data_IF_417594664571
#
_entry.id   IF_417594664571
#
_cell.length_a   1.000
_cell.length_b   1.000
_cell.length_c   1.000
_cell.angle_alpha   90.00
_cell.angle_beta   90.00
_cell.angle_gamma   90.00
#
_symmetry.space_group_name_H-M   'P 1'
#
loop_
_entity.id
_entity.type
_entity.pdbx_description
1 polymer ?
#
# COMPACT_ATOMS: atom_id res chain seq x y z
N UNK A 1 -37.46 16.88 -34.73
CA UNK A 1 -36.60 16.21 -34.32
C UNK A 1 -35.14 17.23 -34.48
N UNK A 2 -35.46 17.50 -33.11
CA UNK A 2 -33.90 18.51 -33.33
C UNK A 2 -32.87 17.91 -31.93
N UNK A 3 -31.46 17.61 -33.04
CA UNK A 3 -30.79 16.69 -32.32
C UNK A 3 -29.87 17.49 -32.12
N UNK A 4 -29.29 16.90 -30.55
CA UNK A 4 -28.30 17.76 -29.57
C UNK A 4 -27.23 18.37 -30.16
N UNK A 5 -27.15 19.36 -30.08
CA UNK A 5 -25.16 19.91 -30.17
C UNK A 5 -24.79 20.17 -29.07
N UNK A 6 -24.14 18.73 -28.84
CA UNK A 6 -23.31 18.83 -27.67
C UNK A 6 -22.11 19.73 -27.49
N UNK A 7 -22.32 21.08 -26.99
CA UNK A 7 -21.35 21.95 -26.34
C UNK A 7 -20.42 22.13 -26.12
N UNK A 8 -18.97 22.37 -26.78
CA UNK A 8 -17.82 22.34 -26.76
C UNK A 8 -17.38 22.54 -25.46
N UNK A 9 -17.75 23.71 -25.22
CA UNK A 9 -17.61 24.72 -24.32
C UNK A 9 -17.89 23.75 -22.49
N UNK A 10 -19.08 23.21 -22.86
CA UNK A 10 -19.41 21.96 -21.59
C UNK A 10 -17.85 21.08 -21.32
N UNK A 11 -17.72 20.47 -22.16
CA UNK A 11 -16.93 19.72 -22.84
C UNK A 11 -15.68 19.94 -22.02
N UNK A 12 -14.95 21.25 -22.25
CA UNK A 12 -13.46 22.07 -21.77
C UNK A 12 -13.65 22.20 -20.59
N UNK A 13 -15.29 22.45 -19.71
CA UNK A 13 -15.36 23.00 -18.64
C UNK A 13 -15.28 22.22 -17.70
N UNK A 14 -15.71 20.83 -18.07
CA UNK A 14 -15.53 19.39 -17.30
C UNK A 14 -13.70 18.91 -16.75
N UNK A 15 -13.43 19.06 -18.38
CA UNK A 15 -12.23 18.07 -17.60
C UNK A 15 -10.83 19.40 -16.94
N UNK A 16 -11.44 20.78 -16.57
CA UNK A 16 -10.73 21.82 -15.93
C UNK A 16 -11.21 21.51 -14.11
N UNK A 17 -12.01 20.83 -14.10
CA UNK A 17 -12.58 20.56 -12.78
C UNK A 17 -11.57 19.42 -12.12
N UNK A 18 -11.37 20.37 -11.10
CA UNK A 18 -10.00 19.43 -9.87
C UNK A 18 -10.96 18.69 -9.66
N UNK A 19 -10.06 17.27 -10.08
CA UNK A 19 -10.73 16.16 -9.12
C UNK A 19 -10.37 15.97 -7.86
N UNK A 20 -11.03 16.51 -7.31
CA UNK A 20 -10.15 15.71 -5.54
C UNK A 20 -10.58 14.23 -5.20
N UNK A 21 -9.28 13.84 -5.60
CA UNK A 21 -8.81 12.10 -5.48
C UNK A 21 -8.71 11.87 -3.88
N UNK A 22 -10.10 11.15 -3.96
CA UNK A 22 -10.34 10.66 -2.61
C UNK A 22 -9.56 9.26 -2.09
N UNK A 23 -8.20 8.94 -1.66
CA UNK A 23 -7.45 8.13 -1.08
C UNK A 23 -8.61 7.19 -1.12
N UNK A 24 -8.83 6.22 -1.85
CA UNK A 24 -9.97 4.85 -1.79
C UNK A 24 -8.73 3.65 -1.54
N UNK A 25 -8.47 3.39 0.08
CA UNK A 25 -8.09 2.41 0.46
C UNK A 25 -8.02 1.40 -0.38
N UNK A 26 -7.31 0.03 -0.63
CA UNK A 26 -7.37 -0.92 -1.52
C UNK A 26 -7.88 -1.64 -0.37
N UNK A 27 -9.05 -2.88 -0.88
CA UNK A 27 -9.56 -3.35 -0.54
C UNK A 27 -8.44 -4.34 0.17
N UNK A 28 -7.52 -5.13 -0.36
CA UNK A 28 -6.28 -6.00 0.56
C UNK A 28 -5.22 -5.49 1.62
N UNK A 29 -6.39 -4.10 2.00
CA UNK A 29 -5.02 -3.29 2.73
C UNK A 29 -6.32 -3.25 3.65
N UNK A 30 -7.57 -3.17 3.53
CA UNK A 30 -8.61 -2.93 4.96
C UNK A 30 -8.64 -3.84 6.10
N UNK A 31 -8.38 -3.14 7.18
CA UNK A 31 -8.32 -3.65 8.65
C UNK A 31 -6.73 -3.85 9.37
N UNK A 32 -5.53 -3.65 7.94
CA UNK A 32 -4.09 -3.94 8.39
C UNK A 32 -3.68 -2.12 8.42
N UNK A 33 -2.71 -2.26 9.47
CA UNK A 33 -2.32 -1.15 9.42
C UNK A 33 -0.19 -1.40 9.21
N UNK A 34 -0.17 -0.28 9.06
CA UNK A 34 1.51 0.20 7.97
C UNK A 34 2.64 0.16 9.53
N UNK A 35 3.43 -1.07 9.28
CA UNK A 35 4.55 -0.11 10.50
C UNK A 35 5.27 -0.34 9.51
N UNK A 36 6.38 0.75 9.89
CA UNK A 36 7.65 1.18 9.63
C UNK A 36 8.52 1.69 9.86
N UNK A 37 10.37 1.38 9.64
CA UNK A 37 11.38 2.06 10.12
C UNK A 37 12.16 2.34 8.97
N UNK A 38 12.92 3.18 9.52
CA UNK A 38 14.14 3.33 8.58
C UNK A 38 15.41 2.21 8.90
N UNK A 39 16.04 1.86 7.95
CA UNK A 39 17.18 0.59 8.61
C UNK A 39 17.93 0.86 7.03
N UNK A 40 19.09 0.22 7.23
CA UNK A 40 20.72 0.49 6.53
C UNK A 40 20.02 0.02 5.28
N UNK A 41 20.37 0.27 4.06
CA UNK A 41 19.95 -0.20 2.80
C UNK A 41 20.43 -1.57 2.45
N UNK A 42 21.52 -2.03 2.94
CA UNK A 42 22.41 -3.07 2.71
C UNK A 42 21.27 -4.20 3.50
N UNK A 43 20.78 -4.07 4.76
CA UNK A 43 20.00 -4.67 5.99
C UNK A 43 18.39 -4.66 5.12
N UNK A 44 18.10 -3.82 4.63
CA UNK A 44 16.93 -3.78 3.37
C UNK A 44 17.04 -4.99 1.76
N UNK A 45 18.42 -5.23 1.48
CA UNK A 45 18.52 -5.66 0.36
C UNK A 45 18.93 -7.50 1.51
N UNK A 46 19.18 -7.71 2.00
CA UNK A 46 19.71 -8.46 2.60
C UNK A 46 18.32 -9.51 2.69
N UNK A 47 17.42 -8.61 3.63
CA UNK A 47 15.98 -9.12 3.84
C UNK A 47 15.15 -9.58 2.58
N UNK A 48 15.52 -9.11 1.70
CA UNK A 48 14.51 -9.39 0.35
C UNK A 48 15.05 -10.46 -0.42
N UNK A 49 16.48 -10.74 -0.22
CA UNK A 49 17.55 -11.25 -0.74
C UNK A 49 16.53 -13.24 0.01
N UNK A 50 16.73 -12.80 1.22
CA UNK A 50 15.83 -13.91 1.96
C UNK A 50 14.94 -14.45 1.91
N UNK A 51 13.88 -13.05 1.51
CA UNK A 51 12.56 -13.42 1.47
C UNK A 51 12.35 -14.55 0.06
N UNK A 52 13.25 -14.32 -1.23
CA UNK A 52 13.43 -14.76 -1.98
C UNK A 52 14.31 -16.41 -2.24
N UNK A 53 15.30 -16.71 -1.51
CA UNK A 53 15.57 -17.93 -1.29
C UNK A 53 14.51 -19.05 0.02
N UNK A 54 13.66 -18.34 0.39
CA UNK A 54 12.78 -19.02 1.03
C UNK A 54 11.32 -18.92 0.55
N UNK A 55 11.52 -18.37 -0.32
CA UNK A 55 10.24 -18.53 -1.27
C UNK A 55 8.95 -18.15 -0.31
N UNK A 56 9.08 -17.38 0.38
CA UNK A 56 8.25 -16.25 1.17
C UNK A 56 7.99 -14.85 0.65
N UNK A 57 6.74 -14.36 1.03
CA UNK A 57 7.30 -12.69 0.89
C UNK A 57 7.70 -12.22 2.38
N UNK A 58 8.03 -10.67 2.01
CA UNK A 58 8.71 -10.16 3.28
C UNK A 58 8.24 -9.60 4.17
N UNK A 59 6.86 -9.64 4.19
CA UNK A 59 5.41 -9.59 5.19
C UNK A 59 5.94 -10.62 6.31
N UNK A 60 6.12 -12.25 5.44
CA UNK A 60 5.83 -12.98 6.51
C UNK A 60 6.95 -13.14 7.04
N UNK A 61 8.34 -13.10 6.79
CA UNK A 61 9.52 -12.79 7.79
C UNK A 61 9.60 -11.73 8.57
N UNK A 62 8.84 -10.52 8.12
CA UNK A 62 8.54 -9.54 9.31
C UNK A 62 7.78 -10.24 10.51
N UNK A 63 6.59 -10.69 9.51
CA UNK A 63 5.26 -11.25 10.87
C UNK A 63 6.39 -12.54 11.84
N UNK A 64 7.03 -13.03 11.02
CA UNK A 64 7.40 -14.24 12.08
C UNK A 64 8.54 -13.38 12.86
N UNK A 65 9.60 -12.07 12.74
CA UNK A 65 10.37 -11.76 13.38
C UNK A 65 9.81 -10.88 14.16
N UNK A 66 8.46 -10.33 14.40
CA UNK A 66 7.61 -10.08 14.78
C UNK A 66 7.24 -10.28 16.15
N UNK A 67 6.52 -11.60 15.62
CA UNK A 67 6.40 -12.59 17.07
C UNK A 67 7.02 -13.14 17.40
N UNK A 68 8.72 -13.53 17.02
CA UNK A 68 9.42 -13.94 17.75
C UNK A 68 9.85 -12.69 18.99
N UNK A 69 9.96 -11.64 18.61
CA UNK A 69 10.59 -10.87 19.51
C UNK A 69 9.14 -10.58 20.37
N UNK A 70 7.70 -10.50 20.13
CA UNK A 70 6.90 -10.07 21.21
C UNK A 70 6.78 -11.44 22.18
N UNK A 71 6.84 -12.85 21.66
CA UNK A 71 7.53 -14.36 22.59
C UNK A 71 8.50 -13.55 23.46
N UNK A 72 10.03 -12.89 23.28
CA UNK A 72 10.75 -12.65 23.76
C UNK A 72 10.34 -12.06 24.88
N UNK A 73 9.48 -11.04 24.85
CA UNK A 73 9.53 -10.29 25.85
C UNK A 73 8.14 -10.37 26.30
N UNK A 74 7.67 -11.17 26.37
CA UNK A 74 6.21 -12.00 26.73
C UNK A 74 4.98 -10.41 26.66
N UNK A 75 4.93 -10.36 26.03
CA UNK A 75 3.84 -9.33 24.95
C UNK A 75 2.63 -10.11 24.30
N UNK A 76 3.38 -11.79 23.95
CA UNK A 76 2.21 -12.29 23.74
C UNK A 76 1.01 -13.06 24.18
N UNK A 77 0.58 -12.19 24.67
CA UNK A 77 -1.22 -12.38 25.21
C UNK A 77 -2.13 -12.88 24.04
#
# INVERSE_FOLDING_TARGET
MTARKTNLAEAVSKLNQPHKITPTQPRSRSGLKTVAGYFDPEMSKRLKILAVEQDRTLQDLLGEALQDLFKKYDKGR
#
